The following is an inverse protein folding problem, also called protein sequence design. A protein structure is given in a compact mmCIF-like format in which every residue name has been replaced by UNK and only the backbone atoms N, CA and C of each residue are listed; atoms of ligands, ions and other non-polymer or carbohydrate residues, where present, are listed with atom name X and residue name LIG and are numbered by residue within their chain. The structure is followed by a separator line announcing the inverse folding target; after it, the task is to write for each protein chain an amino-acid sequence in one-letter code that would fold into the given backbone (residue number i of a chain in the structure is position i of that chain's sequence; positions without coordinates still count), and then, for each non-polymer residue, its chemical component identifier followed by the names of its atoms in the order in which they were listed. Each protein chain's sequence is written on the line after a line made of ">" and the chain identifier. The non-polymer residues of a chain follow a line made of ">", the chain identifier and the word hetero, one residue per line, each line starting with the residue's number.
data_IF_656553014529
#
_entry.id   IF_656553014529
#
_cell.length_a   1.000
_cell.length_b   1.000
_cell.length_c   1.000
_cell.angle_alpha   90.00
_cell.angle_beta   90.00
_cell.angle_gamma   90.00
#
_symmetry.space_group_name_H-M   'P 1'
#
loop_
_entity.id
_entity.type
_entity.pdbx_description
1 polymer ?
#
# COMPACT_ATOMS: atom_id res chain seq x y z
N UNK A 1 2.67 3.60 16.90
CA UNK A 1 3.92 3.12 16.60
C UNK A 1 3.43 1.70 15.59
N UNK A 2 3.64 1.45 14.07
CA UNK A 2 3.63 0.16 13.39
C UNK A 2 4.47 -0.10 12.84
N UNK A 3 4.38 -1.27 12.73
CA UNK A 3 5.14 -2.60 11.52
C UNK A 3 4.68 -3.06 10.63
N UNK A 4 5.34 -2.86 9.35
CA UNK A 4 4.58 -3.58 8.08
C UNK A 4 3.64 -2.41 7.93
N UNK A 5 2.16 -2.66 7.53
CA UNK A 5 0.81 -2.30 7.18
C UNK A 5 0.68 -1.18 8.22
N UNK A 6 0.79 -1.55 9.30
CA UNK A 6 0.93 -0.96 11.21
C UNK A 6 1.67 0.55 10.26
N UNK A 7 2.97 0.68 9.99
CA UNK A 7 4.15 1.76 10.04
C UNK A 7 3.50 2.35 8.19
N UNK A 8 2.86 1.51 7.49
CA UNK A 8 2.28 2.30 6.45
C UNK A 8 0.93 3.52 6.93
N UNK A 9 0.44 2.93 8.05
CA UNK A 9 -0.83 3.42 8.42
C UNK A 9 -0.34 4.84 9.09
N UNK A 10 0.47 4.86 10.22
CA UNK A 10 0.66 5.96 11.10
C UNK A 10 1.52 6.47 10.06
N UNK A 11 2.19 6.01 8.64
CA UNK A 11 2.85 7.05 8.49
C UNK A 11 1.91 7.90 7.47
N UNK A 12 0.61 7.07 6.85
CA UNK A 12 -0.36 7.79 6.10
C UNK A 12 -1.16 9.09 7.35
N UNK A 13 -1.01 8.63 8.54
CA UNK A 13 -1.66 9.59 9.33
C UNK A 13 -0.95 11.07 9.85
N UNK A 14 0.36 10.95 9.30
CA UNK A 14 1.43 12.05 9.26
C UNK A 14 0.74 12.98 8.47
N UNK A 15 -0.39 12.37 7.24
CA UNK A 15 -0.69 13.60 6.21
C UNK A 15 -2.17 13.88 6.29
N UNK A 16 -3.05 13.36 7.21
CA UNK A 16 -4.00 13.22 7.71
C UNK A 16 -4.37 14.54 8.44
N UNK A 17 -5.45 15.61 7.84
CA UNK A 17 -5.24 16.88 8.85
C UNK A 17 -6.11 16.78 10.24
N UNK A 18 -7.14 15.88 10.22
CA UNK A 18 -8.01 14.83 10.80
C UNK A 18 -7.56 14.73 12.10
N UNK A 19 -5.93 13.78 11.86
CA UNK A 19 -5.32 13.58 13.17
C UNK A 19 -4.33 14.16 13.86
N UNK A 20 -4.06 15.71 13.14
CA UNK A 20 -3.13 16.80 13.78
C UNK A 20 -3.56 16.81 15.15
N UNK A 21 -2.51 16.77 16.03
CA UNK A 21 -2.54 16.72 17.82
C UNK A 21 -2.98 15.99 18.08
N UNK A 22 -3.59 14.53 17.62
CA UNK A 22 -4.14 13.34 17.88
C UNK A 22 -2.72 12.35 19.02
N UNK A 23 -1.26 12.68 18.35
CA UNK A 23 -0.17 12.51 18.76
C UNK A 23 0.93 13.12 18.49
N UNK A 24 1.94 12.87 19.55
CA UNK A 24 3.61 13.44 19.27
C UNK A 24 4.48 13.46 18.43
N UNK A 25 4.22 11.29 18.28
CA UNK A 25 5.48 10.56 18.06
C UNK A 25 5.10 9.62 17.17
N UNK A 26 6.09 9.39 15.99
CA UNK A 26 5.36 8.18 14.98
C UNK A 26 6.93 7.62 15.48
N UNK A 27 6.86 6.18 15.21
CA UNK A 27 7.32 4.89 15.06
C UNK A 27 7.38 4.15 14.22
N UNK A 28 7.41 4.39 12.29
CA UNK A 28 7.12 3.58 11.88
C UNK A 28 8.70 2.30 11.48
N UNK A 29 7.76 0.91 11.45
CA UNK A 29 9.13 -0.35 11.22
C UNK A 29 8.78 -1.11 9.90
N UNK A 30 9.86 -1.01 8.75
CA UNK A 30 9.23 -1.75 7.56
C UNK A 30 7.97 -1.42 7.30
N UNK A 31 7.61 0.00 6.76
CA UNK A 31 6.37 0.41 6.20
C UNK A 31 6.96 1.96 5.89
N UNK A 32 6.35 2.24 4.97
CA UNK A 32 6.62 3.86 4.51
C UNK A 32 5.16 4.61 3.95
N UNK A 33 5.27 5.93 4.31
CA UNK A 33 4.15 6.57 3.35
C UNK A 33 4.05 6.32 1.69
N UNK A 34 4.33 5.87 1.00
CA UNK A 34 4.18 5.25 -0.25
C UNK A 34 3.10 4.57 -0.87
N UNK A 35 2.28 3.88 0.25
CA UNK A 35 1.54 2.72 -0.03
C UNK A 35 -0.18 3.51 0.23
N UNK A 36 -0.26 4.05 -0.79
CA UNK A 36 -1.62 5.19 -1.02
C UNK A 36 -1.62 4.88 -2.33
N UNK A 37 -2.97 5.28 -2.93
CA UNK A 37 -3.74 4.77 -4.51
C UNK A 37 -4.55 6.27 -4.33
N UNK A 38 -4.67 6.51 -6.18
CA UNK A 38 -5.26 7.55 -6.38
C UNK A 38 -7.01 6.91 -5.98
N UNK A 39 -8.13 8.20 -6.56
CA UNK A 39 -9.37 7.87 -6.59
C UNK A 39 -10.27 7.07 -7.83
N UNK A 40 -8.81 7.43 -8.87
CA UNK A 40 -9.68 6.18 -9.59
C UNK A 40 -9.64 4.64 -9.56
N UNK A 41 -8.01 3.84 -8.88
CA UNK A 41 -7.52 3.34 -8.62
C UNK A 41 -8.27 2.67 -7.13
N UNK A 42 -8.91 3.38 -6.60
CA UNK A 42 -9.82 3.05 -5.63
C UNK A 42 -10.89 2.57 -5.62
N UNK A 43 -11.40 3.61 -7.22
CA UNK A 43 -12.44 3.01 -7.57
C UNK A 43 -12.72 1.62 -8.45
N UNK A 44 -11.71 1.71 -8.95
CA UNK A 44 -11.52 0.01 -10.15
C UNK A 44 -11.55 -0.79 -8.89
N UNK A 45 -10.57 -0.65 -7.65
CA UNK A 45 -10.27 -1.95 -6.65
C UNK A 45 -12.09 -2.19 -6.04
N UNK A 46 -12.37 -0.98 -6.03
CA UNK A 46 -14.05 -0.77 -5.27
C UNK A 46 -15.20 -2.11 -6.13
N UNK A 47 -14.92 -1.51 -7.13
CA UNK A 47 -15.67 -2.24 -8.27
C UNK A 47 -15.24 -3.89 -8.64
N UNK A 48 -14.07 -3.95 -8.46
CA UNK A 48 -13.75 -5.27 -8.65
C UNK A 48 -14.19 -6.38 -7.24
N UNK A 49 -13.89 -5.86 -6.47
CA UNK A 49 -14.13 -6.33 -5.14
C UNK A 49 -16.07 -6.76 -4.90
N UNK A 50 -16.51 -5.63 -5.30
CA UNK A 50 -17.88 -6.03 -5.46
C UNK A 50 -18.64 -6.61 -6.49
N UNK A 51 -17.99 -7.03 -7.43
CA UNK A 51 -18.34 -7.92 -8.66
C UNK A 51 -17.86 -9.76 -8.03
N UNK A 52 -16.64 -9.56 -7.27
CA UNK A 52 -16.79 -10.61 -6.84
C UNK A 52 -17.20 -11.34 -5.56
N UNK A 53 -17.88 -10.31 -5.00
CA UNK A 53 -19.27 -10.35 -3.69
C UNK A 53 -20.83 -10.75 -4.51
N UNK A 54 -20.65 -10.63 -5.94
CA UNK A 54 -22.26 -10.49 -6.17
C UNK A 54 -22.86 -9.49 -5.57
N UNK A 55 -22.31 -8.18 -5.17
CA UNK A 55 -23.04 -7.28 -4.61
C UNK A 55 -22.56 -5.62 -5.98
N UNK A 56 -24.16 -5.45 -6.10
CA UNK A 56 -24.43 -4.04 -7.07
C UNK A 56 -24.83 -2.98 -6.18
N UNK A 57 -24.85 -1.89 -6.62
CA UNK A 57 -25.07 -0.77 -6.08
C UNK A 57 -26.66 -0.57 -5.36
N UNK A 58 -27.69 -1.36 -5.73
CA UNK A 58 -28.79 -1.43 -5.51
C UNK A 58 -28.57 -2.76 -3.70
N UNK A 59 -27.65 -3.14 -3.82
CA UNK A 59 -27.69 -4.82 -2.67
C UNK A 59 -26.25 -4.08 -1.70
N UNK A 60 -25.83 -2.58 -1.41
CA UNK A 60 -24.59 -2.21 -1.10
C UNK A 60 -24.95 -2.71 0.12
N UNK A 61 -25.85 -3.01 0.79
CA UNK A 61 -26.52 -2.85 2.14
C UNK A 61 -25.84 -4.30 2.96
N UNK A 62 -25.76 -5.87 2.02
CA UNK A 62 -25.91 -6.58 1.92
C UNK A 62 -23.95 -7.27 1.90
N UNK A 63 -23.46 -5.98 2.26
CA UNK A 63 -21.58 -5.98 2.52
C UNK A 63 -21.99 -6.45 4.11
N UNK A 64 -23.06 -5.56 4.95
CA UNK A 64 -22.85 -5.83 6.54
C UNK A 64 -22.83 -7.28 6.92
N UNK A 65 -24.05 -8.59 5.99
CA UNK A 65 -24.28 -9.32 6.15
C UNK A 65 -23.43 -10.97 6.03
N UNK A 66 -22.24 -10.06 4.25
CA UNK A 66 -21.47 -10.92 4.61
C UNK A 66 -20.48 -11.58 5.63
N UNK A 67 -20.04 -13.16 6.03
CA UNK A 67 -19.03 -13.37 6.94
C UNK A 67 -17.88 -12.93 6.31
N UNK A 68 -16.79 -12.84 7.38
CA UNK A 68 -15.73 -11.92 6.93
C UNK A 68 -14.82 -12.96 6.16
N UNK A 69 -15.07 -14.41 6.34
CA UNK A 69 -14.27 -14.99 5.27
C UNK A 69 -14.76 -14.57 2.97
N UNK A 70 -15.68 -14.09 3.55
CA UNK A 70 -16.00 -13.53 1.86
C UNK A 70 -15.34 -12.44 1.42
N UNK A 71 -14.80 -11.77 2.85
CA UNK A 71 -13.82 -10.37 2.41
C UNK A 71 -12.19 -11.12 2.09
N UNK A 72 -12.13 -11.85 2.74
CA UNK A 72 -10.77 -12.30 2.25
C UNK A 72 -10.43 -13.27 1.35
N UNK A 73 -11.49 -14.04 0.99
CA UNK A 73 -11.05 -14.90 -0.26
C UNK A 73 -11.56 -13.75 -1.99
N UNK A 74 -12.32 -12.72 -1.37
CA UNK A 74 -12.17 -11.58 -2.49
C UNK A 74 -10.36 -10.99 -2.62
N UNK A 75 -10.48 -10.66 -1.29
CA UNK A 75 -8.67 -9.98 -1.01
C UNK A 75 -7.64 -10.87 -1.85
N UNK A 76 -7.62 -11.88 -1.20
CA UNK A 76 -6.82 -13.53 -1.89
C UNK A 76 -6.69 -13.20 -3.34
N UNK A 77 -8.15 -13.28 -4.11
CA UNK A 77 -8.38 -13.25 -5.55
C UNK A 77 -7.50 -12.24 -5.92
N UNK A 78 -8.08 -10.91 -5.44
CA UNK A 78 -7.43 -9.68 -6.05
C UNK A 78 -5.96 -9.56 -6.21
N UNK A 79 -5.14 -9.77 -5.18
CA UNK A 79 -3.99 -9.69 -4.81
C UNK A 79 -2.71 -11.33 -5.82
N UNK A 80 -3.85 -12.11 -6.28
CA UNK A 80 -3.34 -13.01 -7.42
C UNK A 80 -3.34 -12.26 -8.67
N UNK A 81 -4.46 -11.94 -8.89
CA UNK A 81 -4.87 -11.36 -10.29
C UNK A 81 -3.86 -10.45 -11.40
N UNK A 82 -2.66 -9.60 -10.59
CA UNK A 82 -1.81 -8.97 -11.08
C UNK A 82 -0.28 -9.70 -10.19
N UNK A 83 0.30 -10.54 -10.68
CA UNK A 83 1.75 -11.16 -10.19
C UNK A 83 2.42 -10.09 -10.39
N UNK A 84 2.42 -9.23 -11.39
CA UNK A 84 3.58 -8.10 -11.49
C UNK A 84 3.07 -6.35 -11.25
N UNK A 85 1.99 -6.54 -10.44
CA UNK A 85 1.76 -5.23 -9.20
C UNK A 85 2.75 -4.98 -7.78
N UNK A 86 3.67 -3.77 -8.29
CA UNK A 86 4.71 -3.77 -7.18
C UNK A 86 4.09 -4.10 -6.22
N UNK A 87 3.10 -3.74 -5.47
CA UNK A 87 2.49 -3.89 -4.16
C UNK A 87 1.07 -5.25 -4.20
N UNK A 88 0.93 -6.29 -3.65
CA UNK A 88 0.08 -6.90 -4.21
C UNK A 88 -1.15 -6.53 -2.88
N UNK A 89 -1.37 -5.45 -2.42
CA UNK A 89 -2.14 -4.72 -1.85
C UNK A 89 -3.56 -4.26 -2.49
N UNK A 90 -4.48 -4.83 -2.78
CA UNK A 90 -5.41 -4.31 -3.47
C UNK A 90 -6.32 -3.37 -3.09
N UNK A 91 -6.38 -3.34 -1.35
CA UNK A 91 -6.54 -1.84 -0.79
C UNK A 91 -5.97 -1.10 0.05
N UNK A 92 -5.65 -0.03 -0.14
CA UNK A 92 -4.86 1.33 0.37
C UNK A 92 -5.64 2.15 0.23
N UNK A 93 -4.81 3.04 1.83
CA UNK A 93 -5.94 4.39 1.71
C UNK A 93 -5.75 5.16 0.06
N UNK A 94 -6.64 6.21 0.18
CA UNK A 94 -6.84 6.46 -0.98
C UNK A 94 -6.99 8.45 -1.09
N UNK A 95 -5.70 8.89 -1.53
CA UNK A 95 -5.75 10.38 -1.83
C UNK A 95 -7.30 10.66 -2.58
N UNK A 96 -8.01 11.33 -1.74
CA UNK A 96 -9.65 11.79 -2.35
C UNK A 96 -9.31 13.60 -2.09
N UNK A 97 -8.87 14.30 -1.89
CA UNK A 97 -8.79 15.58 -1.72
C UNK A 97 -9.53 16.22 -0.64
N UNK A 98 -9.99 15.07 0.18
CA UNK A 98 -10.26 15.58 1.53
C UNK A 98 -9.80 15.31 2.79
N UNK A 99 -10.27 13.64 3.35
CA UNK A 99 -9.56 12.91 4.34
C UNK A 99 -8.29 13.03 4.05
N UNK A 100 -7.64 12.44 2.99
CA UNK A 100 -6.04 12.51 2.47
C UNK A 100 -6.13 13.37 1.30
N UNK A 101 -5.95 14.85 1.70
CA UNK A 101 -5.83 15.43 0.82
C UNK A 101 -4.68 15.20 -0.49
N UNK A 102 -3.44 14.92 -0.31
CA UNK A 102 -2.41 14.82 -1.32
C UNK A 102 -1.98 13.29 -0.73
N UNK A 103 -1.01 12.90 -1.53
CA UNK A 103 0.00 11.71 -1.19
C UNK A 103 0.95 12.41 0.63
N UNK A 104 0.62 11.33 1.11
CA UNK A 104 1.60 11.69 2.32
C UNK A 104 3.17 11.72 2.01
N UNK A 105 3.49 11.59 0.96
CA UNK A 105 5.44 11.96 1.15
C UNK A 105 5.39 13.28 0.31
N UNK A 106 4.09 14.41 -0.19
CA UNK A 106 4.69 15.26 -0.68
C UNK A 106 4.09 15.89 0.79
N UNK A 107 3.12 15.77 1.13
CA UNK A 107 2.64 16.10 2.48
C UNK A 107 4.04 16.36 3.63
N UNK A 108 4.76 15.29 3.92
CA UNK A 108 5.98 15.25 4.54
C UNK A 108 7.08 16.18 3.83
N UNK A 109 7.15 15.86 2.62
CA UNK A 109 8.41 16.77 1.94
C UNK A 109 7.61 18.34 2.23
N UNK A 110 6.52 18.92 2.18
CA UNK A 110 6.38 20.13 2.77
C UNK A 110 5.93 20.67 4.06
N UNK A 111 6.47 19.79 4.39
CA UNK A 111 6.67 19.96 6.26
C UNK A 111 5.33 19.40 7.02
N UNK A 112 4.22 18.85 6.53
CA UNK A 112 3.16 18.96 7.02
C UNK A 112 3.06 18.04 8.55
N UNK A 113 4.15 17.33 9.12
CA UNK A 113 4.42 16.66 9.95
C UNK A 113 5.45 17.07 10.85
N UNK A 114 6.03 18.46 10.44
CA UNK A 114 7.71 18.78 11.43
C UNK A 114 7.68 19.23 12.46
N UNK A 115 6.58 19.06 12.75
CA UNK A 115 6.19 19.25 14.79
C UNK A 115 5.90 17.48 15.52
N UNK A 116 6.06 16.78 14.00
CA UNK A 116 6.05 15.32 15.08
C UNK A 116 7.69 14.78 15.01
N UNK A 117 8.03 14.10 16.10
CA UNK A 117 9.11 13.31 16.39
C UNK A 117 9.06 11.78 15.63
N UNK A 118 9.51 11.58 14.61
CA UNK A 118 9.45 10.51 14.20
C UNK A 118 10.43 9.54 13.97
N UNK A 119 10.62 8.22 14.20
CA UNK A 119 11.58 7.17 14.37
C UNK A 119 11.12 6.51 12.74
N UNK A 120 11.99 6.44 12.00
CA UNK A 120 11.48 5.39 10.56
C UNK A 120 12.68 4.08 10.49
N UNK A 121 12.53 3.17 10.31
CA UNK A 121 13.50 2.24 9.92
C UNK A 121 13.08 0.84 9.20
N UNK A 122 14.10 0.09 8.72
CA UNK A 122 13.57 -1.28 8.18
C UNK A 122 15.40 -2.49 8.48
N UNK A 123 14.81 -3.41 8.28
CA UNK A 123 15.66 -4.48 8.70
C UNK A 123 16.60 -4.28 7.24
N UNK A 124 17.96 -5.16 7.08
CA UNK A 124 18.78 -4.86 6.55
C UNK A 124 18.61 -6.32 5.50
N UNK A 125 18.07 -7.16 5.99
CA UNK A 125 17.17 -8.53 5.13
C UNK A 125 15.96 -8.44 5.05
N UNK A 126 15.40 -7.54 4.78
CA UNK A 126 13.65 -6.59 4.83
C UNK A 126 13.09 -8.30 4.46
N UNK A 127 13.98 -8.40 2.72
CA UNK A 127 13.04 -9.20 1.83
C UNK A 127 13.55 -10.62 2.28
N UNK A 128 13.81 -11.45 2.92
CA UNK A 128 13.96 -12.63 2.89
C UNK A 128 12.99 -13.57 3.62
N UNK A 129 12.09 -12.79 4.39
CA UNK A 129 10.68 -13.53 4.27
C UNK A 129 10.47 -13.69 3.58
N UNK A 130 10.01 -12.84 2.60
CA UNK A 130 9.01 -13.03 1.27
C UNK A 130 9.82 -13.69 0.55
N UNK A 131 10.85 -13.72 -0.03
CA UNK A 131 11.61 -14.56 -0.61
C UNK A 131 11.75 -16.33 0.09
N UNK A 132 11.31 -16.77 1.31
CA UNK A 132 11.03 -17.92 1.86
C UNK A 132 9.45 -18.17 1.07
N UNK A 133 9.13 -17.37 1.79
CA UNK A 133 7.48 -17.70 1.66
C UNK A 133 7.16 -18.08 0.06
N UNK A 134 7.93 -17.19 -0.75
CA UNK A 134 7.47 -17.26 -1.89
C UNK A 134 8.48 -19.27 -2.30
N UNK A 135 9.61 -19.77 -1.91
CA UNK A 135 10.10 -20.40 -2.02
C UNK A 135 9.08 -21.65 -1.32
N UNK A 136 8.46 -21.46 -0.32
CA UNK A 136 7.66 -22.67 0.15
C UNK A 136 6.74 -23.18 -0.48
N UNK A 137 5.60 -21.91 -1.24
CA UNK A 137 5.10 -21.54 -1.98
C UNK A 137 5.38 -22.32 -3.19
N UNK A 138 6.53 -22.89 -3.76
CA UNK A 138 7.56 -23.73 -4.84
C UNK A 138 7.24 -21.87 -5.89
N UNK A 139 7.86 -21.04 -5.84
CA UNK A 139 8.00 -20.53 -6.44
C UNK A 139 9.56 -20.33 -7.04
N UNK A 140 9.94 -20.11 -8.70
CA UNK A 140 11.24 -20.25 -8.24
C UNK A 140 12.21 -18.96 -7.84
N UNK A 141 13.04 -19.34 -7.22
CA UNK A 141 13.83 -18.46 -5.82
C UNK A 141 14.84 -17.12 -6.92
N UNK A 142 14.72 -17.42 -8.15
CA UNK A 142 15.70 -16.15 -8.85
C UNK A 142 14.36 -15.33 -9.61
N UNK A 143 14.74 -13.89 -9.40
CA UNK A 143 14.01 -13.01 -10.01
C UNK A 143 15.03 -12.99 -11.43
N UNK A 144 14.71 -13.30 -12.44
CA UNK A 144 15.18 -12.68 -14.26
C UNK A 144 15.36 -11.12 -13.68
N UNK A 145 17.05 -11.18 -14.36
CA UNK A 145 17.31 -10.06 -14.41
C UNK A 145 16.33 -8.90 -14.72
N UNK A 146 15.39 -9.56 -15.80
CA UNK A 146 14.76 -8.17 -16.50
C UNK A 146 13.69 -8.37 -15.83
N UNK A 147 13.23 -8.66 -14.83
CA UNK A 147 11.88 -9.09 -14.18
C UNK A 147 12.63 -7.83 -13.03
N UNK A 148 13.47 -7.73 -12.48
CA UNK A 148 13.93 -7.31 -11.51
C UNK A 148 13.87 -5.63 -11.95
N UNK A 149 14.97 -5.40 -13.06
CA UNK A 149 14.92 -4.02 -13.42
C UNK A 149 14.00 -3.30 -14.15
N UNK A 150 12.34 -3.75 -14.66
CA UNK A 150 11.26 -3.40 -15.04
C UNK A 150 10.59 -3.09 -13.29
N UNK A 151 11.01 -3.31 -12.32
CA UNK A 151 10.00 -3.06 -10.63
C UNK A 151 10.99 -1.98 -10.82
N UNK A 152 12.21 -1.81 -10.60
CA UNK A 152 13.47 -0.78 -10.57
C UNK A 152 13.04 0.03 -11.51
N UNK A 153 12.49 0.04 -12.40
CA UNK A 153 12.30 1.48 -13.54
C UNK A 153 10.99 1.67 -13.17
N UNK A 154 10.23 0.95 -13.04
CA UNK A 154 8.88 1.41 -12.15
C UNK A 154 9.08 2.75 -10.88
N UNK A 155 9.73 1.64 -10.32
CA UNK A 155 9.87 2.58 -8.71
C UNK A 155 10.42 4.14 -8.98
N UNK A 156 11.61 3.80 -9.63
CA UNK A 156 12.69 5.12 -10.04
C UNK A 156 11.48 5.73 -11.38
N UNK A 157 10.71 5.80 -11.57
CA UNK A 157 10.23 6.74 -12.77
C UNK A 157 8.99 7.29 -11.76
N UNK A 158 8.29 6.66 -10.32
CA UNK A 158 7.83 7.40 -9.56
C UNK A 158 8.39 8.34 -8.43
N UNK A 159 9.72 8.26 -8.66
CA UNK A 159 10.51 9.28 -8.04
C UNK A 159 11.36 10.36 -9.02
N UNK A 160 10.79 10.12 -10.48
CA UNK A 160 10.71 10.90 -11.24
C UNK A 160 12.45 10.41 -11.66
N UNK A 161 12.92 9.78 -11.48
CA UNK A 161 14.26 9.14 -12.04
C UNK A 161 14.03 7.84 -12.43
N UNK A 162 15.08 7.38 -13.68
CA UNK A 162 15.21 6.42 -14.48
C UNK A 162 16.50 5.51 -14.26
N UNK A 163 16.37 4.48 -14.28
CA UNK A 163 17.25 3.62 -13.90
C UNK A 163 17.68 3.14 -15.13
N UNK A 164 19.22 3.64 -15.27
CA UNK A 164 19.87 3.60 -16.74
C UNK A 164 20.38 5.02 -17.11
N UNK A 165 20.15 6.47 -16.33
CA UNK A 165 21.03 7.38 -16.98
C UNK A 165 21.91 7.37 -16.05
N UNK A 166 23.28 6.54 -16.07
CA UNK A 166 24.72 6.78 -15.89
C UNK A 166 25.67 5.72 -16.87
#
# INVERSE_FOLDING_TARGET
>A
FGESAGAMSVSTHLAVPASSGLFRRVIAQSGAAGHVQDTESGRRAATRALDLLGVGPSTLARLADLPTAAFRDVTNTMQNEDPDRDVPLPFRPTVDGSVLPVAPLDALASGAASHIDLLAGTNRDEMNLFRLMALLDGAAPDLEDTRLLRRLDRALARLGRHAGAE
#
